data_IF_548479756399
#
_entry.id   IF_548479756399
#
_cell.length_a   1.000
_cell.length_b   1.000
_cell.length_c   1.000
_cell.angle_alpha   90.00
_cell.angle_beta   90.00
_cell.angle_gamma   90.00
#
_symmetry.space_group_name_H-M   'P 1'
#
loop_
_entity.id
_entity.type
_entity.pdbx_description
1 polymer ?
#
# COMPACT_ATOMS: atom_id res chain seq x y z
N UNK A 1 -17.20 12.49 -19.27
CA UNK A 1 -15.82 13.11 -20.03
C UNK A 1 -15.21 13.12 -18.29
N UNK A 2 -13.94 12.66 -18.62
CA UNK A 2 -12.99 12.81 -17.41
C UNK A 2 -11.90 13.68 -17.96
N UNK A 3 -10.92 14.40 -17.38
CA UNK A 3 -10.31 15.68 -17.89
C UNK A 3 -8.41 14.60 -17.84
N UNK A 4 -7.76 14.76 -18.96
CA UNK A 4 -6.45 14.79 -19.13
C UNK A 4 -5.73 15.50 -18.56
N UNK A 5 -4.82 15.69 -17.23
CA UNK A 5 -3.64 16.30 -16.46
C UNK A 5 -2.29 16.58 -17.49
N UNK A 6 -2.03 17.52 -18.31
CA UNK A 6 -0.98 17.49 -18.68
C UNK A 6 0.08 18.17 -17.45
N UNK A 7 0.98 17.63 -17.27
CA UNK A 7 2.13 17.66 -15.99
C UNK A 7 3.05 18.91 -16.76
N UNK A 8 3.13 20.10 -17.22
CA UNK A 8 4.41 21.10 -17.20
C UNK A 8 4.90 21.50 -16.30
N UNK A 9 6.48 20.62 -16.41
CA UNK A 9 7.70 20.89 -15.40
C UNK A 9 8.12 22.35 -15.06
N UNK A 10 8.40 22.37 -14.08
CA UNK A 10 8.89 23.50 -13.53
C UNK A 10 10.63 23.84 -14.05
N UNK A 11 10.69 25.06 -14.42
CA UNK A 11 11.97 25.27 -14.85
C UNK A 11 13.41 25.57 -14.17
N UNK A 12 14.21 25.06 -14.49
CA UNK A 12 15.90 25.41 -13.68
C UNK A 12 16.19 26.89 -13.65
N UNK A 13 16.25 27.68 -12.46
CA UNK A 13 16.83 28.76 -12.25
C UNK A 13 18.21 28.75 -11.73
N UNK A 14 18.78 28.66 -12.15
CA UNK A 14 20.41 28.76 -11.21
C UNK A 14 21.27 30.05 -11.03
N UNK A 15 21.97 30.62 -10.27
CA UNK A 15 22.51 31.59 -9.71
C UNK A 15 23.51 31.76 -8.84
N UNK A 16 24.79 31.75 -9.00
CA UNK A 16 26.26 31.56 -8.45
C UNK A 16 26.10 32.93 -7.40
N UNK A 17 26.54 32.49 -6.35
CA UNK A 17 27.12 33.62 -5.14
C UNK A 17 28.38 33.27 -4.39
N UNK A 18 29.49 32.96 -5.19
CA UNK A 18 30.83 32.91 -3.98
C UNK A 18 31.08 34.29 -3.30
N UNK A 19 31.35 34.03 -2.17
CA UNK A 19 32.09 34.48 -1.35
C UNK A 19 33.11 34.28 -0.53
N UNK A 20 34.51 34.69 -0.23
CA UNK A 20 35.12 34.73 0.26
C UNK A 20 36.08 35.09 1.27
N UNK A 21 37.10 34.84 2.66
CA UNK A 21 37.68 35.29 3.38
C UNK A 21 37.46 34.47 4.76
N UNK A 22 37.91 33.73 5.26
CA UNK A 22 39.26 33.61 5.87
C UNK A 22 39.75 34.55 6.87
N UNK A 23 39.68 33.06 8.08
CA UNK A 23 40.89 33.21 9.09
C UNK A 23 40.32 32.59 10.40
N UNK A 24 40.67 30.99 10.56
CA UNK A 24 42.39 31.28 10.56
C UNK A 24 43.03 31.01 12.19
N UNK A 25 42.81 29.67 12.58
CA UNK A 25 43.92 29.65 14.19
C UNK A 25 43.54 27.92 14.40
N UNK A 26 44.26 26.95 14.38
CA UNK A 26 45.12 26.55 14.92
C UNK A 26 45.25 25.99 16.12
N UNK A 27 45.28 24.73 16.47
CA UNK A 27 46.10 23.56 17.06
C UNK A 27 46.50 22.65 16.87
N UNK A 28 47.98 21.93 16.50
CA UNK A 28 48.35 20.87 16.59
C UNK A 28 48.69 20.06 17.44
N UNK A 29 49.39 18.94 16.58
CA UNK A 29 49.67 17.59 16.82
C UNK A 29 49.49 16.43 17.54
N UNK A 30 50.09 15.43 17.41
CA UNK A 30 50.64 14.94 16.32
C UNK A 30 51.23 13.23 16.62
N UNK A 31 51.16 12.66 15.12
CA UNK A 31 51.15 10.82 15.07
C UNK A 31 52.43 10.48 15.40
N UNK A 32 52.37 9.41 15.40
CA UNK A 32 53.56 8.40 14.66
C UNK A 32 54.37 7.72 16.17
N UNK A 33 54.35 6.05 16.37
CA UNK A 33 55.04 5.51 17.09
C UNK A 33 55.19 4.12 15.79
N UNK A 34 56.46 3.31 15.78
CA UNK A 34 56.30 2.39 15.05
C UNK A 34 57.82 1.68 15.22
N UNK A 35 57.46 -0.30 14.79
CA UNK A 35 58.58 -0.94 15.24
C UNK A 35 58.76 -1.63 16.31
N UNK A 36 58.86 -3.00 17.25
CA UNK A 36 59.47 -4.14 16.72
C UNK A 36 60.94 -4.34 17.85
N UNK A 37 60.84 -5.82 17.86
CA UNK A 37 60.94 -6.65 16.91
C UNK A 37 60.71 -7.98 17.68
N UNK A 38 60.79 -9.52 17.72
CA UNK A 38 61.42 -11.09 17.61
C UNK A 38 61.85 -11.36 19.14
N UNK A 39 61.83 -12.25 19.66
CA UNK A 39 62.04 -13.34 19.72
C UNK A 39 61.44 -14.61 20.84
N UNK A 40 61.28 -16.12 20.65
CA UNK A 40 61.89 -17.19 21.19
C UNK A 40 61.00 -18.11 22.12
N UNK A 41 59.84 -18.60 21.77
CA UNK A 41 59.93 -19.96 23.02
C UNK A 41 59.74 -19.99 24.12
N UNK A 42 58.26 -20.79 24.45
CA UNK A 42 59.07 -22.16 26.01
C UNK A 42 57.78 -22.59 26.11
N UNK A 43 57.73 -23.59 26.21
CA UNK A 43 57.12 -24.86 25.88
C UNK A 43 55.69 -24.66 27.28
N UNK A 44 54.42 -25.10 26.82
CA UNK A 44 53.67 -25.52 28.28
C UNK A 44 52.76 -26.63 27.67
N UNK A 45 52.52 -27.48 29.04
CA UNK A 45 52.32 -29.05 29.11
C UNK A 45 50.59 -29.39 28.59
N UNK A 46 50.22 -30.15 28.10
CA UNK A 46 49.42 -30.71 26.99
C UNK A 46 47.80 -30.31 28.29
N UNK A 47 46.95 -29.73 27.99
CA UNK A 47 45.48 -29.73 28.44
C UNK A 47 44.88 -30.66 28.48
N UNK A 48 44.05 -31.69 29.44
CA UNK A 48 43.61 -32.30 29.21
C UNK A 48 41.81 -32.26 29.39
N UNK A 49 41.26 -32.41 28.01
CA UNK A 49 39.79 -32.19 27.73
C UNK A 49 38.64 -32.83 28.20
N UNK A 50 38.42 -32.96 29.76
CA UNK A 50 36.98 -33.34 30.25
C UNK A 50 35.69 -33.78 29.30
N UNK A 51 34.98 -35.04 29.22
CA UNK A 51 33.95 -35.19 28.31
C UNK A 51 32.55 -34.61 28.70
N UNK A 52 31.84 -33.56 27.75
CA UNK A 52 30.58 -32.62 28.14
C UNK A 52 29.42 -34.29 28.20
N UNK A 53 28.65 -33.52 29.44
CA UNK A 53 27.26 -34.43 29.65
C UNK A 53 26.37 -34.21 28.41
N UNK A 54 25.79 -35.28 28.00
CA UNK A 54 24.35 -35.09 26.82
C UNK A 54 23.29 -35.15 27.88
N UNK A 55 22.60 -33.93 27.23
CA UNK A 55 21.58 -33.23 27.67
C UNK A 55 19.95 -34.71 27.11
N UNK A 56 19.43 -33.95 28.44
CA UNK A 56 18.28 -35.10 28.37
C UNK A 56 17.49 -34.79 27.46
N UNK A 57 16.48 -35.70 26.57
CA UNK A 57 15.12 -35.21 25.71
C UNK A 57 14.28 -34.79 26.72
N UNK A 58 13.80 -33.59 25.80
CA UNK A 58 12.20 -32.57 26.10
C UNK A 58 11.07 -33.25 26.32
N UNK A 59 10.40 -33.15 27.11
CA UNK A 59 8.67 -33.36 27.21
C UNK A 59 8.06 -32.97 26.02
N UNK A 60 7.45 -34.15 25.49
CA UNK A 60 6.37 -33.82 24.35
C UNK A 60 4.85 -32.86 24.98
N UNK A 61 4.47 -31.62 23.99
CA UNK A 61 3.73 -30.82 24.49
C UNK A 61 2.58 -31.77 23.79
N UNK A 62 0.93 -31.47 24.81
CA UNK A 62 0.19 -31.84 24.82
C UNK A 62 -0.92 -31.30 23.69
N UNK A 63 -1.75 -31.88 23.03
CA UNK A 63 -2.53 -30.77 22.00
C UNK A 63 -3.67 -30.32 22.73
N UNK A 64 -3.57 -29.03 22.31
CA UNK A 64 -4.55 -27.62 21.89
C UNK A 64 -6.13 -27.90 21.56
N UNK A 65 -6.76 -27.88 22.83
CA UNK A 65 -8.28 -27.97 22.19
C UNK A 65 -8.88 -27.16 21.33
N UNK A 66 -9.25 -28.09 20.17
CA UNK A 66 -10.24 -27.46 19.60
C UNK A 66 -10.94 -26.21 19.35
N UNK A 67 -10.95 -24.63 18.85
CA UNK A 67 -11.88 -23.94 19.49
C UNK A 67 -13.65 -24.32 18.86
N UNK A 68 -14.54 -23.99 19.58
CA UNK A 68 -15.65 -24.49 19.31
C UNK A 68 -16.35 -23.43 18.08
N UNK A 69 -16.71 -23.82 17.04
CA UNK A 69 -17.37 -22.86 16.10
C UNK A 69 -18.49 -21.57 16.21
N UNK A 70 -17.18 -20.43 16.08
CA UNK A 70 -18.44 -19.07 16.04
C UNK A 70 -19.49 -19.31 15.56
N UNK A 71 -20.70 -18.42 15.71
CA UNK A 71 -22.13 -18.61 15.24
C UNK A 71 -21.78 -17.75 13.91
N UNK A 72 -22.76 -18.78 12.56
CA UNK A 72 -23.20 -18.18 11.68
C UNK A 72 -23.58 -16.97 11.77
N UNK A 73 -23.48 -15.49 11.35
CA UNK A 73 -24.36 -14.20 10.85
C UNK A 73 -25.55 -14.45 10.63
N UNK A 74 -26.61 -14.07 10.60
CA UNK A 74 -27.89 -14.25 9.89
C UNK A 74 -28.26 -13.07 8.84
N UNK A 75 -28.22 -13.41 7.58
CA UNK A 75 -28.08 -13.23 6.30
C UNK A 75 -28.97 -11.75 6.49
N UNK A 76 -28.04 -9.97 6.40
CA UNK A 76 -29.28 -8.54 6.24
C UNK A 76 -29.35 -8.43 4.70
N UNK A 77 -30.88 -8.34 5.29
CA UNK A 77 -31.84 -8.22 3.64
C UNK A 77 -31.06 -6.89 2.91
N UNK A 78 -31.29 -7.69 1.74
CA UNK A 78 -30.39 -6.58 -0.07
C UNK A 78 -31.15 -5.53 0.35
N UNK A 79 -30.37 -4.45 0.18
CA UNK A 79 -31.60 -3.03 -0.15
C UNK A 79 -32.42 -3.17 -1.54
N UNK A 80 -33.34 -2.92 -1.71
CA UNK A 80 -34.26 -2.85 -2.89
C UNK A 80 -33.96 -1.57 -3.68
N UNK A 81 -33.24 -0.85 -3.16
CA UNK A 81 -33.48 1.05 -3.81
C UNK A 81 -31.74 1.32 -3.45
N UNK A 82 -30.95 2.31 -4.21
CA UNK A 82 -30.47 2.93 -4.24
C UNK A 82 -30.40 3.53 -2.66
N UNK A 83 -31.15 4.59 -2.76
CA UNK A 83 -31.54 4.88 -1.42
C UNK A 83 -31.32 4.36 0.04
N UNK A 84 -32.03 3.39 0.00
CA UNK A 84 -31.95 2.34 1.17
C UNK A 84 -30.97 1.53 1.50
N UNK A 85 -29.80 1.71 0.30
CA UNK A 85 -28.05 1.09 0.61
C UNK A 85 -27.66 2.03 0.84
N UNK A 86 -27.47 3.32 0.44
CA UNK A 86 -26.82 4.62 1.03
C UNK A 86 -27.48 4.94 2.73
N UNK A 87 -28.67 5.01 2.64
CA UNK A 87 -29.19 4.98 4.40
C UNK A 87 -28.86 3.82 5.75
N UNK A 88 -28.85 2.47 4.69
CA UNK A 88 -27.94 1.47 5.33
C UNK A 88 -26.61 1.49 6.14
N UNK A 89 -25.64 2.67 5.34
CA UNK A 89 -24.37 2.34 5.75
C UNK A 89 -23.94 3.61 7.06
N UNK A 90 -25.26 4.04 7.23
CA UNK A 90 -25.25 5.26 7.93
C UNK A 90 -25.96 4.97 9.75
N UNK A 91 -25.55 5.35 10.82
CA UNK A 91 -26.05 5.17 12.22
C UNK A 91 -26.91 6.69 11.99
N UNK A 92 -26.31 7.73 11.32
CA UNK A 92 -27.12 8.85 11.28
C UNK A 92 -26.83 9.75 9.96
N UNK A 93 -27.53 9.69 8.97
CA UNK A 93 -27.25 10.17 7.33
C UNK A 93 -26.53 11.62 7.53
N UNK A 94 -25.98 11.56 6.41
CA UNK A 94 -25.16 13.06 6.48
C UNK A 94 -25.84 14.01 5.92
N UNK A 95 -25.74 15.39 6.07
CA UNK A 95 -26.38 16.10 5.53
C UNK A 95 -25.49 16.88 5.13
N UNK A 96 -25.19 17.38 3.86
CA UNK A 96 -24.60 18.32 2.57
C UNK A 96 -25.19 19.86 2.81
N UNK A 97 -26.15 19.96 3.43
CA UNK A 97 -26.80 21.52 3.22
C UNK A 97 -26.51 22.02 4.74
N UNK A 98 -25.76 21.21 5.87
CA UNK A 98 -25.66 22.02 6.90
C UNK A 98 -23.91 21.63 7.13
N UNK A 99 -23.47 20.90 6.15
CA UNK A 99 -21.61 20.36 6.05
C UNK A 99 -21.82 18.90 7.10
N UNK A 100 -22.76 18.32 7.25
CA UNK A 100 -23.02 17.43 8.42
C UNK A 100 -21.98 16.17 7.61
N UNK A 101 -21.09 15.64 7.88
CA UNK A 101 -21.18 14.31 7.01
C UNK A 101 -21.55 12.84 7.24
N UNK A 102 -22.57 12.93 8.66
CA UNK A 102 -23.01 12.22 9.56
C UNK A 102 -22.68 11.13 9.76
N UNK A 103 -23.11 9.92 10.93
CA UNK A 103 -22.24 8.70 11.59
C UNK A 103 -22.35 7.83 10.26
N UNK A 104 -21.21 7.64 10.31
CA UNK A 104 -20.57 6.16 9.16
C UNK A 104 -20.78 4.76 10.00
N UNK A 105 -21.42 3.72 10.07
CA UNK A 105 -21.82 2.71 11.26
C UNK A 105 -20.22 2.14 10.96
N UNK A 106 -19.57 1.76 12.48
CA UNK A 106 -18.82 1.01 12.94
C UNK A 106 -18.24 -0.38 12.15
N UNK A 107 -19.64 -1.38 11.85
CA UNK A 107 -19.33 -2.14 10.95
C UNK A 107 -18.99 -2.37 9.45
N UNK A 108 -19.44 -0.46 9.00
CA UNK A 108 -19.15 -0.47 7.55
C UNK A 108 -17.12 0.07 7.53
N UNK A 109 -16.89 0.47 8.49
CA UNK A 109 -15.55 0.87 8.32
C UNK A 109 -14.48 -0.95 9.23
N UNK A 110 -15.20 -1.88 10.21
CA UNK A 110 -14.96 -3.09 9.76
C UNK A 110 -14.78 -4.29 9.17
N UNK A 111 -15.95 -3.71 8.29
CA UNK A 111 -16.04 -4.36 7.09
C UNK A 111 -15.14 -4.21 5.69
N UNK A 112 -14.52 -2.93 5.25
CA UNK A 112 -13.96 -2.45 5.09
C UNK A 112 -12.34 -3.17 5.60
N UNK A 113 -12.03 -2.89 6.52
CA UNK A 113 -10.64 -3.16 7.21
C UNK A 113 -10.84 -4.71 6.85
N UNK A 114 -11.71 -5.53 6.92
CA UNK A 114 -11.97 -6.72 6.58
C UNK A 114 -11.04 -7.21 5.38
N UNK A 115 -11.96 -6.67 4.38
CA UNK A 115 -11.38 -7.38 3.00
C UNK A 115 -10.02 -6.62 2.39
N UNK A 116 -9.32 -5.58 2.95
CA UNK A 116 -7.83 -4.60 2.99
C UNK A 116 -7.02 -5.78 3.62
N UNK A 117 -7.53 -6.18 4.72
CA UNK A 117 -6.76 -7.51 5.16
C UNK A 117 -6.76 -8.75 4.19
N UNK A 118 -7.85 -8.97 4.02
CA UNK A 118 -7.97 -10.26 3.25
C UNK A 118 -6.95 -9.97 2.17
N UNK A 119 -7.39 -8.70 1.11
CA UNK A 119 -6.08 -7.98 -0.25
C UNK A 119 -4.75 -8.66 0.13
N UNK A 120 -4.26 -7.92 1.44
CA UNK A 120 -3.01 -7.74 2.05
C UNK A 120 -2.63 -9.48 2.23
N UNK A 121 -3.65 -10.15 2.90
CA UNK A 121 -3.15 -11.85 2.47
C UNK A 121 -2.93 -12.69 1.21
N UNK A 122 -3.41 -12.06 0.43
CA UNK A 122 -2.62 -12.77 -0.39
C UNK A 122 -1.56 -12.40 -1.01
N UNK A 123 -0.87 -11.68 -0.34
CA UNK A 123 0.64 -10.93 -0.98
C UNK A 123 1.44 -11.14 0.50
N UNK A 124 1.34 -11.79 0.98
CA UNK A 124 2.11 -12.53 2.66
C UNK A 124 1.99 -11.37 3.51
N UNK A 125 1.21 -10.41 3.14
CA UNK A 125 1.67 -8.96 3.74
C UNK A 125 1.27 -8.74 5.36
N UNK A 126 1.48 -8.68 6.33
CA UNK A 126 1.10 -8.09 7.66
C UNK A 126 -0.39 -7.53 7.87
N UNK A 127 -1.73 -7.93 8.42
CA UNK A 127 -2.54 -6.91 8.63
C UNK A 127 -2.58 -6.35 9.38
N UNK A 128 -3.50 -4.92 8.51
CA UNK A 128 -3.54 -3.61 9.14
C UNK A 128 -4.32 -3.41 10.51
N UNK A 129 -4.62 -2.37 11.29
CA UNK A 129 -5.61 -2.01 12.43
C UNK A 129 -6.30 -0.88 11.93
N UNK A 130 -7.65 -0.25 12.37
CA UNK A 130 -8.44 0.09 11.93
C UNK A 130 -7.88 1.59 13.29
N UNK A 131 -7.56 2.88 12.56
CA UNK A 131 -7.00 4.05 13.70
C UNK A 131 -8.35 5.05 14.07
N UNK A 132 -9.27 4.68 14.84
CA UNK A 132 -10.46 5.88 15.15
C UNK A 132 -10.16 7.08 15.25
N UNK A 133 -8.79 7.70 15.71
CA UNK A 133 -7.99 8.58 15.68
C UNK A 133 -8.47 9.63 14.46
N UNK A 134 -8.76 8.97 13.16
CA UNK A 134 -8.88 9.94 11.89
C UNK A 134 -9.94 9.87 11.51
N UNK A 135 -11.15 9.13 12.19
CA UNK A 135 -12.56 8.62 11.39
C UNK A 135 -13.27 10.26 10.87
N UNK A 136 -13.07 11.51 12.04
CA UNK A 136 -13.46 12.79 11.99
C UNK A 136 -12.67 13.28 10.70
N UNK A 137 -11.76 13.13 10.34
CA UNK A 137 -11.07 13.74 8.96
C UNK A 137 -11.28 12.75 7.81
N UNK A 138 -11.77 11.85 8.02
CA UNK A 138 -12.03 10.55 6.81
C UNK A 138 -13.38 11.27 6.30
N UNK A 139 -14.51 10.74 7.20
CA UNK A 139 -15.92 11.15 7.09
C UNK A 139 -16.05 12.99 6.12
N UNK A 140 -15.00 13.43 7.04
CA UNK A 140 -15.09 15.13 6.12
C UNK A 140 -14.68 15.60 5.17
N UNK A 141 -13.15 14.45 4.88
CA UNK A 141 -13.06 14.68 3.87
C UNK A 141 -13.46 13.78 2.42
N UNK A 142 -15.10 13.11 3.07
CA UNK A 142 -15.36 12.34 2.06
C UNK A 142 -16.66 13.26 1.78
N UNK A 143 -17.46 13.78 2.87
CA UNK A 143 -18.21 15.30 2.39
C UNK A 143 -17.86 15.71 1.67
N UNK A 144 -16.33 16.64 1.80
CA UNK A 144 -15.62 17.88 0.76
C UNK A 144 -15.79 16.81 -0.34
N UNK A 145 -15.38 15.67 -1.14
CA UNK A 145 -15.00 15.40 -2.10
C UNK A 145 -16.70 15.22 -2.95
N UNK A 146 -17.69 14.38 -1.99
CA UNK A 146 -18.99 14.44 -2.68
C UNK A 146 -19.77 15.84 -2.54
N UNK A 147 -19.58 16.91 -1.83
CA UNK A 147 -20.63 18.04 -2.35
C UNK A 147 -19.68 19.10 -3.36
N UNK A 148 -18.70 18.68 -3.03
CA UNK A 148 -17.74 19.80 -4.52
C UNK A 148 -17.94 18.65 -5.68
N UNK A 149 -18.37 17.76 -6.07
CA UNK A 149 -18.22 16.48 -6.99
C UNK A 149 -17.37 16.54 -7.46
N UNK A 150 -15.73 16.55 -6.90
CA UNK A 150 -14.57 16.34 -7.20
C UNK A 150 -13.65 15.57 -6.93
N UNK A 151 -12.54 15.24 -6.92
CA UNK A 151 -11.73 14.35 -6.23
C UNK A 151 -9.93 15.45 -6.10
N UNK A 152 -9.66 15.56 -4.96
CA UNK A 152 -8.49 16.13 -5.11
C UNK A 152 -7.70 15.96 -3.48
N UNK A 153 -6.24 15.58 -4.00
CA UNK A 153 -5.80 15.16 -2.58
C UNK A 153 -5.08 16.74 -1.62
N UNK A 154 -5.36 18.07 -2.68
CA UNK A 154 -4.80 19.23 -2.10
C UNK A 154 -6.57 19.79 -2.33
N UNK A 155 -7.09 19.93 -1.81
CA UNK A 155 -8.50 20.45 -1.47
C UNK A 155 -8.52 22.35 -1.31
N UNK A 156 -8.71 22.79 -2.09
CA UNK A 156 -8.67 24.28 -1.45
C UNK A 156 -9.75 24.73 -0.90
N UNK A 157 -9.10 25.87 0.12
CA UNK A 157 -10.21 25.92 1.25
C UNK A 157 -11.31 26.95 0.59
N UNK A 158 -11.28 27.45 -0.47
CA UNK A 158 -12.68 27.67 -0.91
C UNK A 158 -13.95 26.67 -1.43
N UNK A 159 -13.62 25.50 -0.89
CA UNK A 159 -14.39 24.28 -1.27
C UNK A 159 -15.62 24.67 -0.61
N UNK A 160 -16.65 24.02 -0.90
CA UNK A 160 -18.15 23.73 -0.14
C UNK A 160 -17.72 22.80 1.34
N UNK A 161 -18.36 22.98 2.48
CA UNK A 161 -17.82 22.05 3.28
C UNK A 161 -16.51 21.78 3.67
N UNK A 162 -15.35 22.75 3.53
CA UNK A 162 -13.73 22.64 3.71
C UNK A 162 -13.85 22.72 4.74
N UNK A 163 -12.83 21.75 5.58
CA UNK A 163 -11.90 21.19 6.61
C UNK A 163 -10.34 21.22 6.89
N UNK A 164 -9.95 22.13 7.36
CA UNK A 164 -8.39 21.01 7.72
C UNK A 164 -8.15 20.03 7.72
N UNK A 165 -9.17 19.27 9.03
CA UNK A 165 -8.52 18.10 8.98
C UNK A 165 -9.12 16.80 7.63
N UNK A 166 -10.56 16.71 7.26
CA UNK A 166 -10.73 16.88 5.83
C UNK A 166 -9.57 17.14 4.75
N UNK A 167 -9.21 18.17 4.39
CA UNK A 167 -8.03 18.13 3.66
C UNK A 167 -6.97 17.40 3.67
N UNK A 168 -6.25 17.51 5.56
CA UNK A 168 -5.25 16.59 5.55
C UNK A 168 -5.59 15.44 5.40
N UNK A 169 -6.66 14.81 5.83
CA UNK A 169 -6.89 13.48 5.55
C UNK A 169 -6.71 12.88 4.15
N UNK A 170 -7.21 14.25 2.74
CA UNK A 170 -7.60 13.92 1.56
C UNK A 170 -6.50 13.58 0.93
N UNK A 171 -4.83 14.53 1.51
CA UNK A 171 -3.78 14.64 1.20
C UNK A 171 -3.06 13.51 1.88
N UNK A 172 -3.83 12.41 2.72
CA UNK A 172 -2.92 11.21 2.93
C UNK A 172 -3.38 10.30 2.77
N UNK A 173 -4.89 10.24 2.02
CA UNK A 173 -5.47 8.63 1.78
C UNK A 173 -5.97 8.75 0.38
N UNK A 174 -6.10 7.62 -0.15
CA UNK A 174 -6.48 6.63 -1.59
C UNK A 174 -8.14 7.52 -1.48
N UNK A 175 -8.47 8.06 -2.59
CA UNK A 175 -9.92 8.73 -2.84
C UNK A 175 -10.12 8.27 -3.76
N UNK A 176 -12.22 7.99 -3.84
CA UNK A 176 -12.93 7.71 -4.83
C UNK A 176 -14.10 8.11 -4.84
N UNK A 177 -14.88 8.58 -5.93
CA UNK A 177 -15.82 9.27 -5.99
C UNK A 177 -16.70 8.84 -7.19
N UNK A 178 -18.36 8.81 -7.02
CA UNK A 178 -19.38 8.96 -8.43
C UNK A 178 -20.41 10.16 -8.06
N UNK A 179 -21.10 10.59 -9.25
CA UNK A 179 -21.91 11.07 -9.30
C UNK A 179 -22.68 11.59 -10.34
N UNK A 180 -23.91 11.96 -10.29
CA UNK A 180 -25.34 11.73 -11.23
C UNK A 180 -26.04 11.37 -11.29
N UNK A 181 -27.87 11.41 -11.81
CA UNK A 181 -28.89 10.87 -12.08
C UNK A 181 -28.79 9.18 -12.17
N UNK A 182 -28.10 8.53 -12.90
CA UNK A 182 -27.60 7.35 -13.48
C UNK A 182 -26.67 6.65 -12.23
N UNK A 183 -25.85 6.96 -11.42
CA UNK A 183 -24.86 6.49 -10.37
C UNK A 183 -25.53 4.99 -9.64
N UNK A 184 -24.83 4.04 -10.21
CA UNK A 184 -25.18 2.39 -9.89
C UNK A 184 -24.37 2.73 -8.14
N UNK A 185 -25.31 1.73 -7.59
CA UNK A 185 -24.50 1.46 -5.93
C UNK A 185 -22.84 0.37 -6.46
N UNK A 186 -22.49 1.32 -5.58
CA UNK A 186 -20.86 0.65 -5.52
C UNK A 186 -20.91 -0.25 -3.77
N UNK A 187 -20.76 -1.27 -3.64
CA UNK A 187 -20.44 -1.66 -2.12
C UNK A 187 -19.23 -1.59 -1.85
N UNK A 188 -18.91 -1.55 -0.69
CA UNK A 188 -17.02 -1.02 -0.15
C UNK A 188 -16.26 -2.13 -0.46
N UNK A 189 -16.41 -3.48 -1.29
CA UNK A 189 -16.09 -4.18 -2.15
C UNK A 189 -15.65 -3.93 -3.30
N UNK A 190 -16.84 -3.53 -4.32
CA UNK A 190 -16.32 -2.75 -5.47
C UNK A 190 -15.92 -1.13 -5.41
N UNK A 191 -15.49 -0.79 -4.43
CA UNK A 191 -14.50 1.10 -4.09
C UNK A 191 -13.29 0.47 -3.77
N UNK A 192 -13.19 -0.70 -3.29
CA UNK A 192 -11.83 -1.14 -2.98
C UNK A 192 -11.45 -1.95 -4.50
N UNK A 193 -12.10 -2.76 -4.97
CA UNK A 193 -11.76 -3.09 -6.37
C UNK A 193 -11.04 -2.06 -7.12
N UNK A 194 -12.07 -1.10 -7.11
CA UNK A 194 -11.99 0.30 -7.59
C UNK A 194 -10.00 0.60 -7.49
N UNK A 195 -9.81 0.92 -6.17
CA UNK A 195 -8.63 1.30 -5.98
C UNK A 195 -7.37 0.05 -6.17
N UNK A 196 -7.98 -1.17 -5.78
CA UNK A 196 -6.71 -2.18 -6.76
C UNK A 196 -6.52 -2.00 -8.24
N UNK A 197 -7.19 -2.10 -8.54
CA UNK A 197 -7.67 -2.20 -9.96
C UNK A 197 -6.86 -1.26 -11.36
N UNK A 198 -7.32 0.35 -10.26
CA UNK A 198 -6.52 1.41 -11.18
C UNK A 198 -6.84 1.71 -12.97
N UNK A 199 -8.17 1.27 -12.69
CA UNK A 199 -8.74 1.25 -14.60
C UNK A 199 -8.82 2.30 -14.93
N UNK A 200 -9.07 3.47 -14.32
CA UNK A 200 -9.34 4.81 -14.49
C UNK A 200 -8.21 5.77 -14.06
N UNK A 201 -7.18 5.22 -14.01
CA UNK A 201 -5.95 6.06 -12.82
C UNK A 201 -4.92 5.53 -13.80
N UNK A 202 -4.24 7.00 -13.92
CA UNK A 202 -2.41 6.66 -14.84
C UNK A 202 -1.28 6.44 -13.61
N UNK A 203 -1.88 6.37 -12.27
CA UNK A 203 -1.24 6.24 -11.53
C UNK A 203 -1.49 4.97 -10.32
N UNK A 204 -1.08 3.66 -10.29
CA UNK A 204 -1.35 2.88 -9.43
C UNK A 204 -1.00 3.16 -7.70
N UNK A 205 -1.26 3.87 -7.37
CA UNK A 205 -0.47 4.83 -6.06
C UNK A 205 -1.38 4.33 -4.86
N UNK A 206 -2.75 4.29 -5.39
CA UNK A 206 -3.89 3.52 -4.82
C UNK A 206 -3.88 2.07 -4.03
N UNK A 207 -3.21 1.49 -5.07
CA UNK A 207 -2.82 0.06 -5.12
C UNK A 207 -1.86 0.03 -4.06
N UNK A 208 -0.91 0.92 -4.32
CA UNK A 208 1.17 1.03 -3.52
C UNK A 208 0.86 0.81 -2.28
N UNK A 209 0.23 2.05 -1.92
CA UNK A 209 -0.23 2.33 -0.70
C UNK A 209 -1.16 1.16 -0.32
N UNK A 210 -2.36 0.41 -0.53
CA UNK A 210 -2.91 -0.38 0.03
C UNK A 210 -2.03 -1.80 0.65
N UNK A 211 -0.84 -2.15 -0.22
CA UNK A 211 0.20 -3.47 -0.14
C UNK A 211 1.49 -2.82 -0.14
N UNK A 212 1.82 -1.41 0.87
CA UNK A 212 2.99 -1.32 1.30
C UNK A 212 3.02 -2.10 2.46
N UNK A 213 4.08 -2.55 2.10
CA UNK A 213 4.60 -3.81 3.01
C UNK A 213 5.02 -2.81 5.06
N UNK A 214 4.99 -1.71 5.39
CA UNK A 214 5.24 -0.79 6.19
C UNK A 214 3.97 -0.19 6.47
N UNK A 215 3.13 -0.41 5.83
CA UNK A 215 1.41 0.09 6.28
C UNK A 215 1.03 -0.75 7.43
N UNK A 216 0.54 -0.21 8.72
CA UNK A 216 0.23 -0.82 9.64
C UNK A 216 -1.44 -0.47 10.15
N UNK A 217 -1.91 0.48 9.28
CA UNK A 217 -2.82 1.20 9.72
C UNK A 217 -3.89 1.96 8.81
N UNK A 218 -5.42 1.99 9.06
CA UNK A 218 -6.11 2.28 7.82
C UNK A 218 -7.12 3.22 8.71
N UNK A 219 -7.77 4.11 7.93
CA UNK A 219 -9.22 4.64 8.69
C UNK A 219 -9.90 5.07 6.71
N UNK A 220 -11.21 4.68 7.12
CA UNK A 220 -12.07 4.82 6.19
C UNK A 220 -13.04 5.52 6.68
N UNK A 221 -13.88 6.50 5.46
CA UNK A 221 -14.97 7.39 5.92
C UNK A 221 -15.75 7.36 4.06
N UNK A 222 -16.72 7.25 4.43
CA UNK A 222 -17.96 7.54 2.98
C UNK A 222 -18.74 8.11 3.64
N UNK A 223 -19.21 8.71 2.51
CA UNK A 223 -20.50 9.66 2.13
C UNK A 223 -21.23 9.56 1.01
N UNK A 224 -22.72 8.96 1.43
CA UNK A 224 -23.52 8.68 0.23
C UNK A 224 -24.83 9.51 0.24
N UNK A 225 -25.32 10.12 -0.33
CA UNK A 225 -26.80 10.84 -0.38
C UNK A 225 -27.35 10.82 -1.97
N UNK A 226 -28.68 11.28 -2.24
CA UNK A 226 -29.50 11.79 -3.20
C UNK A 226 -29.84 13.19 -2.70
N UNK A 227 -29.55 13.82 -4.00
CA UNK A 227 -29.83 15.16 -3.61
C UNK A 227 -31.70 15.19 -3.94
N UNK A 228 -32.22 16.50 -3.72
CA UNK A 228 -33.54 16.96 -4.37
C UNK A 228 -34.09 16.56 -5.65
N UNK A 229 -32.89 16.80 -6.34
CA UNK A 229 -33.01 16.44 -8.14
C UNK A 229 -32.79 14.95 -8.91
N UNK A 230 -32.49 14.54 -7.51
CA UNK A 230 -32.29 12.71 -7.92
C UNK A 230 -31.06 12.48 -8.39
N UNK A 231 -29.87 13.53 -8.52
CA UNK A 231 -28.78 13.11 -9.12
C UNK A 231 -28.15 12.63 -7.30
N UNK A 232 -27.50 11.06 -7.63
CA UNK A 232 -26.83 10.16 -6.59
C UNK A 232 -25.62 10.88 -6.32
N UNK A 233 -25.04 10.83 -5.16
CA UNK A 233 -23.42 11.44 -5.15
C UNK A 233 -22.95 10.16 -3.80
N UNK A 234 -21.29 9.98 -3.99
CA UNK A 234 -21.19 9.15 -3.34
C UNK A 234 -19.54 9.24 -3.53
N UNK A 235 -18.90 9.52 -2.37
CA UNK A 235 -17.08 10.31 -1.74
C UNK A 235 -16.70 9.36 -1.07
N UNK A 236 -15.29 8.78 -1.11
CA UNK A 236 -14.54 8.11 -0.03
C UNK A 236 -13.59 8.15 0.26
N UNK A 237 -13.00 8.25 1.48
CA UNK A 237 -11.61 8.77 1.62
C UNK A 237 -11.39 7.37 2.35
N UNK A 238 -9.79 6.68 2.28
CA UNK A 238 -9.10 5.59 3.01
C UNK A 238 -7.62 6.41 3.60
N UNK A 239 -7.63 6.97 4.79
CA UNK A 239 -6.32 7.37 5.20
C UNK A 239 -5.30 6.16 4.55
N UNK A 240 -4.35 5.98 4.68
CA UNK A 240 -3.30 5.27 4.29
C UNK A 240 -1.65 6.17 4.69
N UNK A 241 -1.56 6.91 5.15
CA UNK A 241 -0.23 7.29 5.68
C UNK A 241 -0.43 8.84 6.49
N UNK A 242 0.39 9.49 6.92
CA UNK A 242 0.84 10.69 8.16
C UNK A 242 -0.61 10.48 9.34
N UNK A 243 -0.59 9.00 9.87
CA UNK A 243 -1.19 9.27 11.15
C UNK A 243 -0.68 10.15 11.97
N UNK A 244 -1.60 10.17 13.43
CA UNK A 244 -1.03 10.94 14.49
C UNK A 244 -0.72 10.09 15.47
N UNK A 245 -1.39 9.24 15.54
CA UNK A 245 -0.29 7.58 16.41
C UNK A 245 0.40 6.95 15.17
N UNK A 246 1.61 6.34 15.68
CA UNK A 246 2.07 5.20 15.40
C UNK A 246 1.16 3.95 15.71
N UNK A 247 1.89 2.84 15.03
CA UNK A 247 1.79 1.26 15.49
C UNK A 247 2.94 0.74 14.79
N UNK A 248 2.94 -0.28 16.17
CA UNK A 248 4.74 -0.70 15.59
C UNK A 248 5.02 -1.33 13.92
N UNK A 249 6.28 -1.02 13.72
CA UNK A 249 6.45 -1.79 12.64
C UNK A 249 6.42 -2.87 12.56
N UNK A 250 6.22 -3.98 11.41
CA UNK A 250 5.90 -5.26 11.27
C UNK A 250 7.41 -5.91 11.21
N UNK A 251 7.78 -7.19 11.22
CA UNK A 251 8.84 -7.80 11.96
C UNK A 251 9.71 -7.81 10.32
N UNK A 252 10.92 -7.60 10.20
CA UNK A 252 11.65 -7.48 9.01
C UNK A 252 11.76 -9.08 8.45
N UNK A 253 11.98 -9.79 9.57
CA UNK A 253 11.21 -11.69 9.17
C UNK A 253 10.02 -11.69 8.62
N UNK A 254 9.20 -11.06 8.88
CA UNK A 254 7.52 -11.07 8.28
C UNK A 254 7.37 -10.54 7.41
N UNK A 255 8.13 -10.29 6.00
CA UNK A 255 7.72 -9.05 4.87
C UNK A 255 8.45 -10.20 3.84
N UNK A 256 7.44 -10.06 2.77
CA UNK A 256 7.90 -11.05 2.08
C UNK A 256 8.61 -10.21 0.50
N UNK A 257 9.85 -10.71 0.09
CA UNK A 257 11.19 -10.15 -0.21
C UNK A 257 10.69 -9.20 -1.85
N UNK A 258 9.30 -9.25 -2.07
CA UNK A 258 8.59 -8.52 -3.40
C UNK A 258 7.25 -8.77 -3.17
N UNK A 259 6.74 -7.61 -4.05
CA UNK A 259 5.39 -7.27 -3.90
C UNK A 259 4.28 -7.10 -5.09
N UNK A 260 4.15 -8.61 -5.56
CA UNK A 260 3.94 -8.56 -6.65
C UNK A 260 2.25 -8.44 -7.14
N UNK A 261 1.31 -7.54 -8.10
CA UNK A 261 0.15 -7.89 -8.03
C UNK A 261 0.18 -7.98 -9.64
N UNK A 262 -0.77 -8.95 -9.81
CA UNK A 262 -1.78 -9.92 -9.12
C UNK A 262 -0.65 -11.03 -8.35
N UNK A 263 -1.14 -11.75 -7.39
CA UNK A 263 0.09 -13.00 -6.96
C UNK A 263 -0.24 -14.05 -6.56
N UNK A 264 -0.42 -15.47 -6.93
CA UNK A 264 -0.95 -16.61 -6.21
C UNK A 264 -2.28 -16.99 -6.80
N UNK A 265 -3.16 -17.55 -6.84
CA UNK A 265 -4.47 -17.39 -6.70
C UNK A 265 -5.30 -15.78 -6.62
N UNK A 266 -5.42 -15.26 -7.48
CA UNK A 266 -6.00 -13.58 -6.97
C UNK A 266 -7.70 -13.48 -7.53
N UNK A 267 -8.40 -13.26 -6.76
CA UNK A 267 -9.88 -12.64 -6.84
C UNK A 267 -9.55 -11.83 -8.35
N UNK A 268 -11.36 -12.16 -9.38
CA UNK A 268 -11.43 -11.70 -10.77
C UNK A 268 -11.81 -10.61 -10.42
N UNK A 269 -12.41 -9.83 -8.87
CA UNK A 269 -13.07 -8.82 -8.62
C UNK A 269 -12.18 -8.00 -8.18
N UNK A 270 -10.92 -8.54 -7.86
CA UNK A 270 -9.99 -7.41 -7.68
C UNK A 270 -8.60 -7.44 -8.66
N UNK A 271 -8.38 -8.22 -9.75
CA UNK A 271 -7.79 -8.19 -10.75
C UNK A 271 -8.39 -8.72 -12.15
N UNK A 272 -8.89 -8.27 -13.23
CA UNK A 272 -9.42 -8.73 -14.14
C UNK A 272 -8.29 -8.72 -15.47
N UNK A 273 -8.36 -9.15 -16.22
CA UNK A 273 -7.49 -9.82 -17.83
C UNK A 273 -6.92 -7.89 -18.41
N UNK A 274 -7.84 -7.40 -18.06
CA UNK A 274 -7.12 -5.70 -19.15
C UNK A 274 -6.09 -4.90 -17.84
N UNK A 275 -6.43 -5.47 -16.78
CA UNK A 275 -5.45 -4.57 -15.87
C UNK A 275 -4.10 -4.57 -15.68
N UNK A 276 -3.53 -3.46 -15.13
CA UNK A 276 -2.17 -3.57 -15.07
C UNK A 276 -1.27 -3.85 -13.66
N UNK A 277 -0.42 -4.84 -14.47
CA UNK A 277 0.44 -5.40 -13.56
C UNK A 277 1.23 -4.74 -12.70
N UNK A 278 1.54 -4.81 -11.68
CA UNK A 278 2.64 -4.17 -11.31
C UNK A 278 3.91 -5.13 -9.86
N UNK A 279 5.06 -4.41 -9.77
CA UNK A 279 6.24 -5.31 -9.22
C UNK A 279 6.82 -4.02 -8.50
N UNK A 280 6.96 -4.52 -6.84
CA UNK A 280 7.77 -3.90 -6.17
C UNK A 280 8.93 -5.00 -5.13
N UNK A 281 10.23 -4.14 -5.47
CA UNK A 281 11.04 -5.08 -4.81
C UNK A 281 10.83 -4.35 -3.25
N UNK A 282 11.18 -5.47 -2.22
CA UNK A 282 11.58 -5.13 -1.05
C UNK A 282 13.12 -5.26 -0.42
N UNK A 283 14.01 -4.44 -0.97
CA UNK A 283 15.53 -4.48 -0.84
C UNK A 283 15.69 -3.73 0.30
N UNK A 284 15.27 -3.56 1.37
CA UNK A 284 15.10 -3.01 2.60
C UNK A 284 14.01 -4.05 3.25
N UNK A 285 14.16 -4.59 4.33
CA UNK A 285 13.06 -5.00 5.41
C UNK A 285 13.12 -3.88 6.52
N UNK A 286 13.71 -3.06 6.73
CA UNK A 286 13.60 -2.30 8.04
C UNK A 286 13.16 -1.22 7.68
N UNK A 287 12.05 -0.50 6.93
CA UNK A 287 11.77 0.62 6.87
C UNK A 287 11.33 1.35 5.08
N UNK A 288 10.02 1.50 5.30
CA UNK A 288 9.66 2.06 3.72
C UNK A 288 10.96 2.70 2.79
N UNK A 289 11.68 3.25 4.01
CA UNK A 289 12.71 4.28 2.77
C UNK A 289 14.17 4.43 3.47
N UNK A 290 14.24 2.73 3.73
CA UNK A 290 15.48 2.38 4.10
C UNK A 290 16.28 1.60 3.16
N UNK A 291 17.53 1.72 3.08
CA UNK A 291 18.83 0.55 2.34
C UNK A 291 18.33 1.13 0.42
N UNK A 292 18.33 -0.13 0.10
CA UNK A 292 18.50 0.57 -1.57
C UNK A 292 16.73 0.67 -2.17
N UNK A 293 15.60 0.59 -0.63
CA UNK A 293 14.39 0.52 -1.41
C UNK A 293 13.89 1.40 -2.21
N UNK A 294 14.72 2.68 -2.24
CA UNK A 294 14.36 4.05 -3.16
C UNK A 294 15.23 4.00 -4.41
N UNK A 295 16.55 3.09 -4.55
CA UNK A 295 17.65 2.84 -5.42
C UNK A 295 17.45 1.63 -6.49
N UNK A 296 16.47 0.67 -6.21
CA UNK A 296 15.77 -0.27 -7.02
C UNK A 296 16.41 0.08 -8.63
N UNK A 297 16.22 0.18 -9.47
CA UNK A 297 16.66 0.37 -10.69
C UNK A 297 16.16 -0.76 -12.08
N UNK A 298 15.24 0.14 -12.52
CA UNK A 298 14.06 -0.90 -13.23
C UNK A 298 14.92 -0.46 -14.81
N UNK A 299 15.61 0.66 -15.16
CA UNK A 299 15.89 0.56 -16.82
C UNK A 299 16.29 -0.72 -17.43
N UNK A 300 17.08 -1.72 -17.21
CA UNK A 300 17.80 -3.16 -18.03
C UNK A 300 16.56 -3.85 -17.60
N UNK A 301 15.35 -3.91 -16.86
CA UNK A 301 14.34 -5.10 -16.74
C UNK A 301 13.60 -5.53 -18.07
N UNK A 302 14.03 -6.88 -18.21
CA UNK A 302 13.36 -7.17 -18.96
C UNK A 302 11.75 -8.22 -18.30
N UNK A 303 10.99 -8.30 -18.67
CA UNK A 303 9.57 -9.06 -18.57
C UNK A 303 8.96 -9.90 -19.29
N UNK A 304 8.86 -11.00 -18.88
CA UNK A 304 8.04 -12.50 -19.56
C UNK A 304 6.94 -12.81 -18.93
N UNK A 305 6.19 -12.90 -19.64
CA UNK A 305 5.04 -13.32 -19.00
C UNK A 305 4.24 -14.49 -19.62
N UNK A 306 4.67 -16.07 -19.04
CA UNK A 306 4.05 -17.18 -20.35
C UNK A 306 3.03 -17.87 -19.69
N UNK A 307 1.47 -18.52 -20.06
CA UNK A 307 0.98 -19.64 -19.68
C UNK A 307 1.33 -21.16 -20.35
N UNK A 308 2.30 -21.70 -19.61
CA UNK A 308 2.95 -22.88 -19.84
C UNK A 308 4.41 -22.36 -20.79
N UNK A 309 3.75 -23.23 -22.16
CA UNK A 309 5.40 -22.64 -22.94
C UNK A 309 4.94 -21.35 -23.67
N UNK A 310 3.67 -20.74 -23.63
CA UNK A 310 3.20 -19.89 -24.60
C UNK A 310 3.33 -18.39 -23.82
N UNK A 311 4.82 -17.55 -25.00
CA UNK A 311 4.93 -15.96 -23.97
C UNK A 311 3.72 -15.41 -24.53
N UNK A 312 3.25 -14.18 -23.86
CA UNK A 312 1.93 -13.29 -24.03
C UNK A 312 3.22 -12.04 -24.13
N UNK A 313 2.15 -10.93 -25.03
CA UNK A 313 2.77 -10.23 -25.29
C UNK A 313 2.66 -9.12 -23.98
N UNK A 314 4.04 -8.76 -23.47
CA UNK A 314 4.10 -7.33 -22.88
C UNK A 314 3.86 -6.18 -23.38
N UNK A 315 3.01 -4.81 -22.53
CA UNK A 315 2.74 -3.95 -23.71
C UNK A 315 2.78 -2.79 -22.03
N UNK A 316 2.79 -1.45 -22.34
CA UNK A 316 2.21 -0.73 -21.46
C UNK A 316 3.66 -0.22 -20.60
N UNK A 317 4.89 -0.72 -20.39
CA UNK A 317 5.83 -0.72 -19.24
C UNK A 317 6.42 1.00 -18.51
N UNK A 318 6.33 0.94 -17.43
CA UNK A 318 6.49 1.60 -16.94
C UNK A 318 7.35 1.66 -15.57
N UNK A 319 7.87 2.43 -14.65
CA UNK A 319 8.42 2.22 -13.66
C UNK A 319 9.02 3.74 -12.73
N UNK A 320 9.07 3.90 -11.73
CA UNK A 320 9.21 4.67 -10.95
C UNK A 320 9.61 4.67 -9.59
N UNK A 321 10.41 5.24 -8.97
CA UNK A 321 11.08 5.24 -7.68
C UNK A 321 9.97 6.07 -6.68
N UNK A 322 8.98 6.52 -6.87
CA UNK A 322 8.18 7.98 -6.12
C UNK A 322 7.51 7.00 -4.80
N UNK A 323 7.31 7.83 -3.76
CA UNK A 323 7.01 7.57 -2.72
C UNK A 323 5.81 6.96 -2.12
N UNK A 324 5.25 6.22 -3.01
CA UNK A 324 3.81 6.11 -2.60
C UNK A 324 3.71 4.30 -2.21
N UNK A 325 4.50 4.21 -1.00
CA UNK A 325 4.75 3.18 -0.14
C UNK A 325 6.22 3.30 -0.30
N UNK A 326 6.41 1.53 -0.39
CA UNK A 326 7.77 1.36 -0.94
C UNK A 326 8.31 2.30 -2.07
N UNK A 327 9.14 3.35 -2.46
CA UNK A 327 9.57 3.86 -3.24
C UNK A 327 10.36 3.25 -4.67
N UNK A 328 9.97 2.21 -5.11
CA UNK A 328 10.11 1.54 -6.24
C UNK A 328 8.46 0.73 -6.99
N UNK A 329 9.16 0.67 -8.16
CA UNK A 329 7.44 0.21 -9.01
C UNK A 329 8.37 -0.19 -10.28
N UNK A 330 7.66 -1.41 -10.48
CA UNK A 330 7.54 -1.72 -12.35
C UNK A 330 6.49 -2.11 -12.61
N UNK A 331 5.71 -1.54 -13.40
CA UNK A 331 4.15 -1.54 -13.72
C UNK A 331 4.20 -2.09 -15.70
N UNK A 332 2.91 -2.87 -15.77
CA UNK A 332 2.74 -3.01 -17.24
C UNK A 332 1.44 -4.16 -17.50
N UNK A 333 0.98 -3.96 -18.96
CA UNK A 333 -0.01 -4.68 -19.00
C UNK A 333 0.62 -6.20 -19.73
N UNK A 334 -0.63 -7.15 -19.74
CA UNK A 334 -0.19 -8.15 -20.66
C UNK A 334 -1.54 -8.87 -21.53
N UNK A 335 -1.27 -8.71 -23.18
CA UNK A 335 -2.46 -9.26 -23.75
C UNK A 335 -2.71 -10.74 -24.17
N UNK A 336 -4.20 -11.26 -24.00
CA UNK A 336 -4.49 -12.62 -24.01
C UNK A 336 -4.43 -13.22 -22.61
N UNK A 337 -4.89 -12.62 -21.67
CA UNK A 337 -4.49 -13.11 -19.97
C UNK A 337 -6.65 -13.90 -20.24
N UNK A 338 -6.45 -14.90 -19.50
CA UNK A 338 -7.94 -15.35 -19.10
C UNK A 338 -7.77 -16.00 -18.04
N UNK A 339 -9.13 -16.07 -17.30
CA UNK A 339 -9.42 -16.83 -16.18
C UNK A 339 -9.82 -18.14 -15.97
N UNK A 340 -8.84 -18.42 -14.83
CA UNK A 340 -8.43 -19.75 -14.59
C UNK A 340 -7.46 -20.71 -15.12
N UNK A 341 -6.18 -19.55 -15.85
CA UNK A 341 -4.82 -20.36 -16.32
C UNK A 341 -3.98 -19.37 -15.42
N UNK A 342 -3.25 -20.25 -14.98
CA UNK A 342 -1.92 -19.98 -14.30
C UNK A 342 -1.10 -19.63 -15.76
N UNK A 343 -0.28 -18.05 -15.30
CA UNK A 343 0.65 -17.25 -15.85
C UNK A 343 1.84 -17.16 -14.58
N UNK A 344 3.18 -17.87 -15.91
CA UNK A 344 4.69 -17.60 -14.98
C UNK A 344 4.95 -16.15 -15.50
N UNK A 345 5.51 -15.29 -14.40
CA UNK A 345 5.96 -14.30 -14.52
C UNK A 345 7.32 -14.08 -14.09
N UNK A 346 8.17 -13.69 -15.20
CA UNK A 346 10.15 -13.45 -14.95
C UNK A 346 10.07 -12.33 -15.64
N UNK A 347 11.09 -11.59 -14.19
CA UNK A 347 11.52 -10.13 -14.50
C UNK A 347 13.08 -10.15 -14.34
N UNK A 348 13.99 -9.56 -14.87
CA UNK A 348 15.30 -10.14 -15.60
C UNK A 348 15.54 -8.90 -15.30
N UNK A 349 17.12 -8.42 -14.97
CA UNK A 349 17.91 -7.07 -15.10
C UNK A 349 17.71 -6.28 -14.04
N UNK A 350 17.43 -6.28 -12.86
CA UNK A 350 16.68 -5.60 -12.38
C UNK A 350 18.13 -5.04 -11.35
N UNK A 351 18.87 -3.74 -11.09
CA UNK A 351 20.02 -3.47 -9.90
C UNK A 351 19.36 -2.47 -8.91
N UNK A 352 20.82 -2.28 -8.52
CA UNK A 352 20.76 -1.94 -6.50
C UNK A 352 19.18 -3.13 -5.85
N UNK A 353 19.22 -4.14 -6.18
CA UNK A 353 18.45 -5.05 -5.65
C UNK A 353 18.95 -5.87 -4.99
N UNK A 354 18.50 -6.69 -4.35
CA UNK A 354 18.85 -8.04 -3.11
C UNK A 354 19.11 -9.23 -4.75
N UNK A 355 18.53 -9.30 -5.53
CA UNK A 355 18.32 -10.37 -6.59
C UNK A 355 18.36 -9.65 -7.61
N UNK A 356 19.51 -9.67 -8.73
CA UNK A 356 18.62 -9.15 -10.42
C UNK A 356 17.70 -9.85 -11.38
N UNK A 357 17.03 -10.39 -10.60
CA UNK A 357 15.81 -11.36 -11.44
C UNK A 357 15.24 -12.33 -9.93
N UNK A 358 13.26 -11.82 -10.36
CA UNK A 358 12.36 -12.48 -9.41
C UNK A 358 11.50 -13.65 -10.39
N UNK A 359 11.14 -14.03 -10.11
CA UNK A 359 9.91 -14.97 -10.94
C UNK A 359 8.56 -15.32 -9.80
N UNK A 360 7.45 -15.25 -10.40
CA UNK A 360 6.61 -15.67 -9.42
C UNK A 360 5.13 -16.52 -10.37
N UNK A 361 4.09 -16.73 -9.86
CA UNK A 361 3.01 -16.87 -10.71
C UNK A 361 1.80 -16.34 -9.68
N UNK A 362 0.89 -16.24 -11.29
CA UNK A 362 -0.45 -15.88 -10.75
C UNK A 362 -1.67 -16.47 -11.61
N UNK A 363 -3.06 -17.09 -10.81
CA UNK A 363 -4.00 -17.17 -11.75
C UNK A 363 -5.40 -16.52 -11.35
N UNK A 364 -5.91 -15.92 -12.32
CA UNK A 364 -7.35 -15.11 -12.35
C UNK A 364 -8.26 -16.45 -11.57
N UNK A 365 -8.94 -16.47 -10.19
CA UNK A 365 -9.83 -16.80 -9.67
C UNK A 365 -11.02 -15.74 -9.55
N UNK A 366 -12.40 -17.14 -9.59
CA UNK A 366 -14.04 -16.54 -9.34
C UNK A 366 -13.88 -15.67 -7.94
#
# INVERSE_FOLDING_TARGET
MQAVMNLTRPARVGRHRRWSGLAASLLALSLAGCGGSDSAGSGSPPVTVAPTPTPSPAPTPTPSPTPTPSPTPTPTPTPSTWAAAAAALYDTPPDAASCDPGSLKASVRQDMLTKVNAVRALHGLPPVVHANTANQGVDESSLMMAVNRTLSHNPPTSWTCYTSAGSSAAGSGNLIGGWGPGLGWRTEDALLAGWMTERNSASIGHRRWILDPFLGQITYGRVVYQTSSGDRVDGATMKVFSFSTSVPAPSPSSLPPFIAYPYGDYPQRYFGASDILSFTVLASPNGRFSGNNGSVGYSGAVITVTAGSTSLPVTDVAYDNTGYGVPNNIQWRVTGLQPNTTYTVKIVGITNAPQSGYEYTFRMVP
#
